data_IF_764002002953
#
_entry.id   IF_764002002953
#
_cell.length_a   1.000
_cell.length_b   1.000
_cell.length_c   1.000
_cell.angle_alpha   90.00
_cell.angle_beta   90.00
_cell.angle_gamma   90.00
#
_symmetry.space_group_name_H-M   'P 1'
#
loop_
_entity.id
_entity.type
_entity.pdbx_description
1 polymer ?
#
# COMPACT_ATOMS: atom_id res chain seq x y z
N UNK A 1 -26.65 -15.07 8.73
CA UNK A 1 -26.85 -17.10 8.50
C UNK A 1 -27.70 -17.38 7.23
N UNK A 2 -26.59 -17.19 6.02
CA UNK A 2 -27.83 -17.21 4.66
C UNK A 2 -26.30 -18.09 3.72
N UNK A 3 -25.28 -18.56 3.99
CA UNK A 3 -24.96 -19.01 3.56
C UNK A 3 -24.27 -20.63 3.40
N UNK A 4 -25.27 -20.82 4.31
CA UNK A 4 -24.99 -22.43 4.82
C UNK A 4 -25.64 -23.66 4.16
N UNK A 5 -26.92 -23.18 3.21
CA UNK A 5 -27.79 -23.72 2.44
C UNK A 5 -27.15 -24.63 1.45
N UNK A 6 -26.10 -23.84 0.23
CA UNK A 6 -26.15 -25.00 -1.20
C UNK A 6 -24.68 -25.14 -0.80
N UNK A 7 -23.57 -25.48 0.07
CA UNK A 7 -22.76 -26.01 1.07
C UNK A 7 -22.93 -27.24 1.47
N UNK A 8 -23.79 -26.97 2.53
CA UNK A 8 -24.97 -28.40 3.44
C UNK A 8 -25.31 -29.11 2.35
N UNK A 9 -25.78 -28.52 0.67
CA UNK A 9 -26.66 -29.93 0.15
C UNK A 9 -25.54 -30.56 -0.82
N UNK A 10 -24.49 -29.40 -1.29
CA UNK A 10 -23.37 -29.85 -1.93
C UNK A 10 -22.96 -31.16 -1.33
N UNK A 11 -22.29 -31.04 -0.32
CA UNK A 11 -21.60 -32.04 0.61
C UNK A 11 -22.52 -33.70 1.53
N UNK A 12 -24.06 -33.08 1.46
CA UNK A 12 -24.71 -33.94 1.60
C UNK A 12 -25.01 -34.92 0.32
N UNK A 13 -24.70 -34.44 -0.91
CA UNK A 13 -25.26 -34.89 -2.23
C UNK A 13 -23.59 -35.86 -2.56
N UNK A 14 -22.80 -35.02 -1.70
CA UNK A 14 -21.42 -35.59 -2.38
C UNK A 14 -20.86 -36.95 -1.22
N UNK A 15 -21.91 -36.89 -0.59
CA UNK A 15 -21.79 -37.99 0.48
C UNK A 15 -22.73 -39.14 0.29
N UNK A 16 -23.47 -38.65 -0.26
CA UNK A 16 -24.24 -40.02 -0.45
C UNK A 16 -24.07 -40.43 -1.65
N UNK A 17 -23.20 -40.28 -2.75
CA UNK A 17 -22.60 -39.97 -3.96
C UNK A 17 -21.85 -40.94 -3.78
N UNK A 18 -20.89 -40.93 -2.99
CA UNK A 18 -19.58 -42.10 -2.07
C UNK A 18 -20.03 -42.79 -1.61
N UNK A 19 -21.34 -42.97 -0.90
CA UNK A 19 -22.30 -44.41 -0.45
C UNK A 19 -22.39 -45.02 -1.36
N UNK A 20 -23.31 -44.46 -2.32
CA UNK A 20 -23.47 -45.47 -3.59
C UNK A 20 -22.49 -45.93 -4.39
N UNK A 21 -21.87 -45.31 -4.79
CA UNK A 21 -20.18 -46.06 -5.64
C UNK A 21 -19.75 -46.92 -4.57
N UNK A 22 -19.83 -47.03 -3.24
CA UNK A 22 -19.15 -47.80 -2.18
C UNK A 22 -20.33 -49.08 -2.50
N UNK A 23 -21.49 -48.82 -2.47
CA UNK A 23 -22.66 -49.88 -2.52
C UNK A 23 -22.43 -50.86 -3.94
N UNK A 24 -22.08 -49.69 -5.06
CA UNK A 24 -21.92 -50.77 -6.35
C UNK A 24 -20.83 -52.00 -6.29
N UNK A 25 -19.69 -50.68 -6.15
CA UNK A 25 -18.43 -51.87 -6.43
C UNK A 25 -19.01 -52.92 -5.45
N UNK A 26 -18.89 -53.15 -4.06
CA UNK A 26 -19.44 -54.03 -3.53
C UNK A 26 -20.18 -55.28 -4.24
N UNK A 27 -21.74 -54.60 -4.41
CA UNK A 27 -22.47 -55.52 -5.58
C UNK A 27 -21.80 -56.50 -6.86
N UNK A 28 -20.97 -55.53 -7.39
CA UNK A 28 -20.00 -55.71 -8.57
C UNK A 28 -18.97 -57.25 -7.76
N UNK A 29 -18.11 -56.70 -7.16
CA UNK A 29 -16.66 -57.54 -6.55
C UNK A 29 -17.08 -58.29 -5.33
N UNK A 30 -18.21 -57.90 -4.98
CA UNK A 30 -18.57 -59.38 -3.70
C UNK A 30 -17.36 -59.18 -2.47
N UNK A 31 -15.91 -58.57 -2.41
CA UNK A 31 -15.18 -58.90 -1.73
C UNK A 31 -15.08 -57.33 -0.85
N UNK A 32 -15.66 -57.76 0.22
CA UNK A 32 -15.21 -56.80 1.41
C UNK A 32 -14.46 -56.71 1.80
N UNK A 33 -12.98 -57.52 1.79
CA UNK A 33 -12.00 -57.26 2.38
C UNK A 33 -10.85 -56.28 1.50
N UNK A 34 -10.90 -56.57 0.50
CA UNK A 34 -10.63 -55.57 -0.83
C UNK A 34 -11.19 -54.17 -0.28
N UNK A 35 -12.83 -53.93 0.09
CA UNK A 35 -12.98 -52.47 0.30
C UNK A 35 -12.80 -51.74 1.48
N UNK A 36 -12.30 -53.18 2.39
CA UNK A 36 -12.35 -52.48 4.01
C UNK A 36 -10.75 -51.97 3.82
N UNK A 37 -9.80 -52.55 3.45
CA UNK A 37 -8.12 -52.18 3.26
C UNK A 37 -8.21 -51.14 2.50
N UNK A 38 -8.97 -50.63 1.76
CA UNK A 38 -8.67 -49.61 0.14
C UNK A 38 -9.36 -48.78 1.30
N UNK A 39 -10.47 -48.72 2.49
CA UNK A 39 -10.86 -47.21 2.79
C UNK A 39 -10.20 -47.30 3.47
N UNK A 40 -9.17 -47.78 4.43
CA UNK A 40 -8.23 -48.09 5.85
C UNK A 40 -7.06 -46.88 4.80
N UNK A 41 -6.64 -47.21 3.56
CA UNK A 41 -5.75 -46.59 2.96
C UNK A 41 -6.23 -45.10 2.82
N UNK A 42 -7.56 -44.93 2.38
CA UNK A 42 -7.44 -43.34 1.83
C UNK A 42 -7.59 -42.51 3.22
N UNK A 43 -8.25 -43.38 4.75
CA UNK A 43 -8.21 -42.85 6.06
C UNK A 43 -6.88 -42.44 6.49
N UNK A 44 -5.96 -43.38 5.94
CA UNK A 44 -4.51 -42.81 6.58
C UNK A 44 -4.06 -41.92 5.57
N UNK A 45 -4.19 -41.56 4.60
CA UNK A 45 -4.68 -40.37 3.46
C UNK A 45 -5.08 -39.03 4.00
N UNK A 46 -5.77 -39.32 4.40
CA UNK A 46 -6.73 -37.48 5.03
C UNK A 46 -5.77 -36.63 5.52
N UNK A 47 -5.37 -36.83 6.82
CA UNK A 47 -4.33 -35.93 7.17
C UNK A 47 -3.36 -35.23 5.98
N UNK A 48 -2.74 -35.81 5.14
CA UNK A 48 -1.96 -34.84 4.25
C UNK A 48 -2.62 -34.42 3.14
N UNK A 49 -3.62 -35.10 2.62
CA UNK A 49 -5.10 -34.20 2.29
C UNK A 49 -5.63 -33.09 2.50
N UNK A 50 -6.23 -32.99 3.91
CA UNK A 50 -6.38 -31.76 4.84
C UNK A 50 -5.30 -30.77 4.75
N UNK A 51 -4.02 -30.88 5.25
CA UNK A 51 -2.85 -30.28 5.11
C UNK A 51 -2.72 -29.64 4.07
N UNK A 52 -3.33 -30.46 3.15
CA UNK A 52 -1.98 -29.74 1.22
C UNK A 52 -3.56 -29.33 1.12
N UNK A 53 -4.64 -29.42 1.00
CA UNK A 53 -5.72 -28.34 1.01
C UNK A 53 -5.98 -27.27 1.51
N UNK A 54 -5.31 -27.00 2.77
CA UNK A 54 -5.42 -25.83 3.64
C UNK A 54 -4.51 -24.93 3.26
N UNK A 55 -3.48 -25.74 3.64
CA UNK A 55 -2.41 -25.02 2.46
C UNK A 55 -2.24 -24.16 1.40
N UNK A 56 -2.50 -24.45 0.55
CA UNK A 56 -2.84 -24.06 -0.81
C UNK A 56 -4.28 -23.23 -0.76
N UNK A 57 -5.34 -23.46 -0.20
CA UNK A 57 -6.19 -22.42 0.13
C UNK A 57 -5.90 -21.23 0.92
N UNK A 58 -5.25 -21.24 2.43
CA UNK A 58 -4.66 -20.52 2.83
C UNK A 58 -3.64 -19.18 1.71
N UNK A 59 -2.73 -20.06 1.46
CA UNK A 59 -1.90 -19.28 0.25
C UNK A 59 -2.77 -18.57 -0.79
N UNK A 60 -3.85 -18.86 -1.49
CA UNK A 60 -4.76 -18.25 -2.16
C UNK A 60 -5.46 -17.11 -1.52
N UNK A 61 -6.10 -17.48 -0.09
CA UNK A 61 -6.89 -16.46 0.27
C UNK A 61 -5.89 -15.03 0.49
N UNK A 62 -4.87 -15.81 1.45
CA UNK A 62 -4.02 -14.74 1.61
C UNK A 62 -2.95 -13.57 0.41
N UNK A 63 -2.86 -14.37 -0.82
CA UNK A 63 -2.36 -14.01 -1.84
C UNK A 63 -3.99 -12.80 -2.10
N UNK A 64 -4.51 -13.24 -2.36
CA UNK A 64 -5.71 -12.23 -2.55
C UNK A 64 -6.26 -10.95 -1.54
N UNK A 65 -5.91 -11.30 -0.44
CA UNK A 65 -6.12 -10.43 0.63
C UNK A 65 -4.88 -9.00 0.59
N UNK A 66 -3.70 -9.78 0.17
CA UNK A 66 -2.57 -8.86 0.19
C UNK A 66 -2.59 -7.72 -1.20
N UNK A 67 -3.49 -8.69 -2.16
CA UNK A 67 -3.32 -7.94 -3.90
C UNK A 67 -5.07 -6.65 -3.49
N UNK A 68 -6.25 -6.88 -2.63
CA UNK A 68 -6.62 -6.57 -2.61
C UNK A 68 -6.56 -5.07 -1.38
N UNK A 69 -5.61 -5.17 -0.92
CA UNK A 69 -4.77 -4.37 0.26
C UNK A 69 -4.16 -3.06 -0.43
N UNK A 70 -3.42 -3.91 -1.44
CA UNK A 70 -2.75 -2.86 -2.29
C UNK A 70 -3.38 -2.29 -2.81
N UNK A 71 -3.95 -2.26 -3.46
CA UNK A 71 -5.22 -1.87 -4.63
C UNK A 71 -5.43 -1.05 -3.72
N UNK A 72 -6.59 -0.76 -2.59
CA UNK A 72 -6.76 -0.11 -1.77
C UNK A 72 -5.56 1.26 -1.34
N UNK A 73 -4.53 0.61 -1.23
CA UNK A 73 -3.83 1.60 -0.92
C UNK A 73 -2.98 2.69 -2.09
N UNK A 74 -2.92 1.98 -3.35
CA UNK A 74 -2.52 2.65 -4.53
C UNK A 74 -3.62 3.74 -4.45
N UNK A 75 -5.19 3.63 -4.32
CA UNK A 75 -6.09 4.52 -4.33
C UNK A 75 -5.79 5.40 -3.58
N UNK A 76 -5.42 5.39 -2.15
CA UNK A 76 -5.44 6.45 -0.89
C UNK A 76 -3.81 7.18 -1.57
N UNK A 77 -2.84 6.66 -2.19
CA UNK A 77 -1.77 7.52 -2.83
C UNK A 77 -2.22 8.36 -3.92
N UNK A 78 -3.24 7.87 -4.48
CA UNK A 78 -3.92 8.19 -5.88
C UNK A 78 -4.52 9.71 -5.43
N UNK A 79 -5.66 9.40 -4.03
CA UNK A 79 -6.07 10.75 -3.45
C UNK A 79 -5.21 11.68 -2.99
N UNK A 80 -4.23 11.51 -2.26
CA UNK A 80 -3.05 11.91 -1.70
C UNK A 80 -2.07 13.19 -3.06
N UNK A 81 -1.82 12.52 -3.89
CA UNK A 81 -1.07 13.10 -5.25
C UNK A 81 -1.83 14.08 -5.78
N UNK A 82 -3.25 13.78 -5.88
CA UNK A 82 -4.58 14.52 -6.19
C UNK A 82 -4.77 15.75 -5.56
N UNK A 83 -5.02 15.40 -4.66
CA UNK A 83 -5.18 16.91 -3.54
C UNK A 83 -3.97 17.86 -3.06
N UNK A 84 -3.05 17.25 -2.75
CA UNK A 84 -1.92 17.65 -2.12
C UNK A 84 -0.36 17.46 -2.87
N UNK A 85 0.00 16.50 -2.96
CA UNK A 85 1.28 15.52 -3.26
C UNK A 85 1.55 16.39 -4.57
N UNK A 86 0.72 16.73 -5.65
CA UNK A 86 1.38 17.39 -7.17
C UNK A 86 1.75 17.97 -6.57
N UNK A 87 0.36 19.42 -6.29
CA UNK A 87 1.13 20.48 -5.58
C UNK A 87 1.80 21.10 -4.91
N UNK A 88 2.26 20.25 -4.13
CA UNK A 88 3.62 20.28 -3.16
C UNK A 88 4.61 19.74 -4.22
N UNK A 89 4.94 18.96 -5.15
CA UNK A 89 5.82 19.21 -6.40
C UNK A 89 6.05 20.09 -7.32
N UNK A 90 4.68 20.86 -7.36
CA UNK A 90 4.76 22.09 -8.48
C UNK A 90 5.38 23.13 -7.45
N UNK A 91 4.75 23.47 -6.03
CA UNK A 91 5.68 24.48 -5.21
C UNK A 91 7.07 24.60 -5.01
N UNK A 92 7.52 23.11 -4.73
CA UNK A 92 8.80 22.85 -4.57
C UNK A 92 9.75 22.97 -5.83
N UNK A 93 8.94 22.67 -7.30
CA UNK A 93 9.87 22.57 -8.41
C UNK A 93 10.23 24.03 -9.30
N UNK A 94 9.06 24.98 -8.79
CA UNK A 94 9.61 26.23 -8.84
C UNK A 94 10.69 27.00 -8.36
N UNK A 95 11.05 26.37 -7.64
CA UNK A 95 12.32 26.72 -6.43
C UNK A 95 13.66 26.36 -6.77
N UNK A 96 13.43 25.12 -7.37
CA UNK A 96 14.89 24.46 -7.59
C UNK A 96 15.20 25.26 -9.01
N UNK A 97 16.29 26.09 -8.66
CA UNK A 97 17.29 27.04 -9.64
C UNK A 97 18.18 26.23 -11.11
N UNK A 98 17.43 24.64 -10.87
CA UNK A 98 18.54 23.50 -11.60
C UNK A 98 16.67 22.55 -12.19
N UNK A 99 15.69 23.02 -12.28
CA UNK A 99 14.70 22.62 -12.64
C UNK A 99 14.41 22.35 -14.25
N UNK A 100 14.82 23.64 -14.56
CA UNK A 100 14.76 23.71 -15.95
C UNK A 100 15.07 22.91 -16.97
N UNK A 101 16.23 22.01 -16.49
CA UNK A 101 16.86 21.24 -16.93
C UNK A 101 16.10 20.15 -17.11
N UNK A 102 15.22 19.08 -15.76
CA UNK A 102 14.59 18.34 -15.59
C UNK A 102 13.10 18.34 -16.18
N UNK A 103 12.25 20.06 -16.63
CA UNK A 103 11.07 20.32 -16.12
C UNK A 103 10.07 19.85 -17.06
N UNK A 104 11.25 19.71 -18.48
CA UNK A 104 10.86 19.03 -19.35
C UNK A 104 10.14 17.70 -19.69
N UNK A 105 11.51 16.77 -18.65
CA UNK A 105 10.93 15.30 -18.60
C UNK A 105 10.13 15.38 -17.29
N UNK A 106 9.79 15.87 -16.62
CA UNK A 106 8.96 16.25 -15.47
C UNK A 106 7.16 16.18 -15.66
N UNK A 107 6.81 17.24 -16.76
CA UNK A 107 5.61 17.54 -17.33
C UNK A 107 5.16 15.62 -17.51
N UNK A 108 4.64 14.98 -17.04
CA UNK A 108 3.45 13.89 -17.25
C UNK A 108 2.30 14.37 -17.97
N UNK A 109 2.65 13.95 -19.43
CA UNK A 109 1.72 13.70 -20.33
C UNK A 109 1.21 12.00 -19.36
N UNK A 110 -0.83 12.31 -19.99
CA UNK A 110 -1.06 10.96 -19.58
C UNK A 110 -0.68 9.74 -19.97
N UNK A 111 0.24 9.51 -20.24
CA UNK A 111 0.55 8.42 -21.28
C UNK A 111 1.60 7.68 -21.19
N UNK A 112 2.14 8.12 -19.83
CA UNK A 112 3.91 7.30 -19.54
C UNK A 112 3.75 6.05 -19.60
N UNK A 113 4.53 5.06 -20.50
CA UNK A 113 4.99 3.31 -20.14
C UNK A 113 6.20 3.34 -19.05
N UNK A 114 5.76 2.42 -18.75
CA UNK A 114 6.15 1.90 -17.25
C UNK A 114 8.18 2.05 -17.79
N UNK A 115 8.30 2.10 -18.74
CA UNK A 115 9.67 2.39 -19.45
C UNK A 115 10.34 3.76 -19.37
N UNK A 116 9.51 4.61 -19.53
CA UNK A 116 9.43 6.05 -19.69
C UNK A 116 9.33 6.33 -17.84
N UNK A 117 8.52 5.66 -16.95
CA UNK A 117 8.49 6.14 -15.60
C UNK A 117 9.86 5.95 -14.88
N UNK A 118 10.31 4.69 -15.59
CA UNK A 118 11.73 4.24 -14.95
C UNK A 118 12.89 4.67 -15.23
N UNK A 119 12.74 5.69 -16.25
CA UNK A 119 13.97 6.77 -16.86
C UNK A 119 14.04 7.66 -16.48
N UNK A 120 12.53 7.97 -15.78
CA UNK A 120 12.63 9.42 -15.57
C UNK A 120 13.17 9.85 -13.91
N UNK A 121 12.74 8.21 -12.98
CA UNK A 121 12.75 8.08 -12.01
C UNK A 121 14.50 7.72 -11.41
N UNK A 122 14.92 7.41 -12.64
CA UNK A 122 16.49 7.26 -12.40
C UNK A 122 17.36 8.33 -12.72
N UNK A 123 16.64 9.49 -13.70
CA UNK A 123 17.23 10.14 -13.96
C UNK A 123 17.17 11.36 -12.62
N UNK A 124 15.59 11.44 -11.82
CA UNK A 124 15.31 12.00 -10.67
C UNK A 124 16.60 11.70 -9.42
N UNK A 125 16.57 10.39 -9.23
CA UNK A 125 17.32 10.09 -8.09
C UNK A 125 19.45 10.33 -8.30
N UNK A 126 19.20 10.84 -9.60
CA UNK A 126 20.59 11.17 -9.69
C UNK A 126 20.78 12.83 -9.94
N UNK A 127 19.59 13.85 -9.78
CA UNK A 127 19.17 14.78 -9.71
C UNK A 127 19.70 15.58 -8.46
N UNK A 128 20.95 16.29 -8.11
CA UNK A 128 21.44 17.28 -7.06
C UNK A 128 20.37 18.10 -6.61
N UNK A 129 19.27 17.85 -6.03
CA UNK A 129 18.00 19.09 -5.47
C UNK A 129 18.68 19.93 -4.59
N UNK A 130 18.57 21.83 -4.99
CA UNK A 130 18.83 22.61 -3.96
C UNK A 130 17.71 23.53 -3.92
N UNK A 131 17.48 23.63 -2.83
CA UNK A 131 16.19 24.27 -2.15
C UNK A 131 16.68 25.50 -2.18
N UNK A 132 16.26 26.33 -2.56
CA UNK A 132 16.72 27.86 -2.05
C UNK A 132 15.60 28.52 -1.40
N UNK A 133 15.29 28.89 -0.17
CA UNK A 133 14.24 28.75 0.26
C UNK A 133 14.01 30.81 0.27
N UNK A 134 15.44 31.61 0.41
CA UNK A 134 15.05 33.05 -0.06
C UNK A 134 14.08 33.76 -0.76
N UNK A 135 13.61 32.76 -1.40
CA UNK A 135 12.61 33.07 -2.39
C UNK A 135 10.93 32.82 -1.93
N UNK A 136 10.98 31.72 -1.57
CA UNK A 136 9.53 31.15 -1.72
C UNK A 136 8.63 31.48 -0.53
N UNK A 137 7.74 31.63 -1.19
CA UNK A 137 6.21 32.52 -0.97
C UNK A 137 5.34 30.77 0.34
N UNK A 138 5.97 31.02 1.46
CA UNK A 138 5.95 30.25 2.57
C UNK A 138 4.51 30.57 2.93
N UNK A 139 3.89 31.39 3.08
CA UNK A 139 2.56 32.27 3.37
C UNK A 139 1.36 31.71 2.78
N UNK A 140 1.60 31.74 0.90
CA UNK A 140 0.70 30.88 0.42
C UNK A 140 1.25 28.99 0.54
N UNK A 141 1.95 28.50 0.81
CA UNK A 141 1.95 26.84 0.68
C UNK A 141 1.40 26.63 2.01
N UNK A 142 1.62 27.98 3.62
CA UNK A 142 0.85 27.53 4.59
C UNK A 142 -0.49 27.55 4.64
N UNK A 143 -1.21 28.82 3.66
CA UNK A 143 -2.88 28.62 3.25
C UNK A 143 -3.52 27.32 3.03
N UNK A 144 -1.91 27.08 1.65
CA UNK A 144 -2.69 25.68 1.09
C UNK A 144 -2.69 24.60 1.56
N UNK A 145 -1.60 24.07 2.78
CA UNK A 145 -1.68 22.71 3.56
C UNK A 145 -2.70 23.37 4.83
N UNK A 146 -2.81 24.18 5.35
CA UNK A 146 -4.05 24.73 6.03
C UNK A 146 -5.17 23.99 5.68
N UNK A 147 -5.55 24.34 4.36
CA UNK A 147 -6.68 24.30 3.60
C UNK A 147 -7.12 22.48 3.41
N UNK A 148 -6.00 21.93 3.51
CA UNK A 148 -6.30 20.41 3.83
C UNK A 148 -6.00 19.73 4.59
N UNK A 149 -5.45 20.09 5.55
CA UNK A 149 -5.69 19.81 6.84
C UNK A 149 -6.14 18.23 7.38
N UNK A 150 -7.95 18.80 7.83
CA UNK A 150 -8.92 17.98 7.39
C UNK A 150 -8.59 16.47 6.48
N UNK A 151 -8.32 16.45 5.26
CA UNK A 151 -7.87 15.37 4.26
C UNK A 151 -6.58 15.12 4.84
N UNK A 152 -5.66 15.56 5.47
CA UNK A 152 -4.16 14.76 5.84
C UNK A 152 -4.55 13.84 7.27
N UNK A 153 -5.17 14.48 8.11
CA UNK A 153 -5.99 13.65 9.04
C UNK A 153 -6.59 12.23 8.74
N UNK A 154 -7.37 12.73 7.88
CA UNK A 154 -8.52 11.70 7.78
C UNK A 154 -7.70 10.45 6.75
N UNK A 155 -6.35 10.79 6.17
CA UNK A 155 -5.43 10.19 5.60
C UNK A 155 -4.76 9.11 6.54
N UNK A 156 -4.14 10.17 7.84
CA UNK A 156 -3.68 9.49 8.80
C UNK A 156 -4.56 8.22 9.75
N UNK A 157 -5.80 8.76 9.77
CA UNK A 157 -6.80 7.33 10.07
C UNK A 157 -6.95 6.00 9.89
N UNK A 158 -6.48 6.07 8.47
CA UNK A 158 -6.83 5.09 7.55
C UNK A 158 -5.68 4.08 8.20
N UNK A 159 -5.70 2.96 8.58
CA UNK A 159 -5.10 1.55 8.85
C UNK A 159 -4.42 0.90 8.14
N UNK A 160 -4.94 1.11 6.57
CA UNK A 160 -4.36 0.74 5.07
C UNK A 160 -2.94 1.28 5.31
N UNK A 161 -2.72 2.14 5.24
CA UNK A 161 -1.42 3.13 5.65
C UNK A 161 -0.14 2.75 6.29
N UNK A 162 -0.57 2.37 7.41
CA UNK A 162 0.71 1.76 8.31
C UNK A 162 1.11 0.59 8.35
N UNK A 163 0.96 -0.17 7.11
CA UNK A 163 1.64 -0.92 6.33
C UNK A 163 3.00 -1.13 5.59
N UNK A 164 2.84 0.31 5.12
CA UNK A 164 3.76 1.05 4.08
C UNK A 164 5.07 2.05 4.54
N UNK A 165 6.00 1.65 5.21
CA UNK A 165 6.67 2.67 5.63
C UNK A 165 7.29 3.91 5.16
N UNK A 166 7.67 3.64 3.45
CA UNK A 166 7.78 5.06 2.76
C UNK A 166 6.80 5.90 2.77
N UNK A 167 5.19 5.33 2.23
CA UNK A 167 4.28 6.19 2.50
C UNK A 167 3.99 7.05 3.23
N UNK A 168 3.91 6.23 4.27
CA UNK A 168 3.96 6.73 5.63
C UNK A 168 4.51 7.76 6.29
N UNK A 169 5.73 7.79 5.85
CA UNK A 169 6.58 8.25 6.53
C UNK A 169 6.60 9.90 5.45
N UNK A 170 6.51 9.86 4.00
CA UNK A 170 5.93 11.29 3.37
C UNK A 170 5.13 11.90 4.13
N UNK A 171 4.03 10.78 4.32
CA UNK A 171 2.42 11.90 5.11
C UNK A 171 3.00 12.46 6.05
N UNK A 172 3.71 11.77 6.96
CA UNK A 172 3.96 12.43 8.55
C UNK A 172 4.59 13.88 8.08
N UNK A 173 5.84 13.49 6.79
CA UNK A 173 6.36 14.58 6.70
C UNK A 173 5.85 16.25 6.34
N UNK A 174 4.72 15.64 5.75
CA UNK A 174 4.11 16.67 5.07
C UNK A 174 3.11 17.17 6.25
N UNK A 175 2.70 16.88 7.46
CA UNK A 175 2.18 16.93 8.57
C UNK A 175 2.60 17.52 9.44
N UNK A 176 3.98 16.86 9.64
CA UNK A 176 5.04 17.72 10.23
C UNK A 176 5.26 19.48 9.55
N UNK A 177 5.79 18.83 8.15
CA UNK A 177 5.71 20.89 7.83
C UNK A 177 4.63 22.04 7.88
N UNK A 178 3.58 21.31 8.25
CA UNK A 178 2.17 21.59 7.79
C UNK A 178 2.52 22.14 9.31
N UNK A 179 2.31 21.40 10.69
CA UNK A 179 2.40 21.63 11.79
C UNK A 179 3.46 23.02 12.31
N UNK A 180 4.61 22.63 11.27
CA UNK A 180 5.53 23.99 11.91
C UNK A 180 5.19 24.96 10.94
N UNK A 181 4.42 25.48 9.79
CA UNK A 181 4.25 26.66 8.94
C UNK A 181 3.22 26.74 10.07
N UNK A 182 2.07 25.89 10.16
CA UNK A 182 1.11 26.62 11.19
C UNK A 182 1.42 27.56 12.56
N UNK A 183 2.79 27.13 13.81
CA UNK A 183 2.90 27.42 14.72
C UNK A 183 4.06 28.60 14.87
N UNK A 184 4.35 28.81 13.27
CA UNK A 184 5.08 30.05 13.44
C UNK A 184 4.22 31.54 12.61
N UNK A 185 4.71 32.10 13.87
CA UNK A 185 3.77 34.16 13.76
C UNK A 185 4.64 34.64 12.58
N UNK A 186 5.53 34.86 11.97
CA UNK A 186 6.37 35.46 11.79
C UNK A 186 7.41 34.47 10.37
N UNK A 187 7.16 33.88 8.90
CA UNK A 187 7.83 33.32 7.91
C UNK A 187 8.55 34.25 7.39
N UNK A 188 8.87 35.56 7.92
CA UNK A 188 10.13 36.73 7.63
C UNK A 188 11.46 36.68 8.35
N UNK A 189 11.35 35.39 9.11
CA UNK A 189 12.88 35.50 9.85
C UNK A 189 13.11 33.65 10.50
N UNK A 190 13.77 33.60 9.46
CA UNK A 190 14.80 32.62 9.66
C UNK A 190 15.87 32.71 10.67
N UNK A 191 15.81 32.41 11.90
CA UNK A 191 17.19 32.22 12.94
C UNK A 191 18.27 31.70 11.84
N UNK A 192 19.43 32.02 12.10
CA UNK A 192 21.13 31.51 11.35
C UNK A 192 21.18 29.59 11.60
N UNK A 193 20.42 29.53 12.89
CA UNK A 193 20.66 28.25 13.27
C UNK A 193 19.49 26.71 12.17
N UNK A 194 18.64 27.59 11.37
CA UNK A 194 18.03 27.01 10.09
C UNK A 194 18.72 26.92 9.43
N UNK A 195 19.38 27.84 8.94
CA UNK A 195 20.46 27.26 7.78
C UNK A 195 21.07 26.06 7.83
N UNK A 196 21.28 25.25 9.22
CA UNK A 196 21.88 24.43 9.50
C UNK A 196 20.79 23.21 9.10
N UNK A 197 19.87 23.23 8.47
CA UNK A 197 18.88 22.10 7.84
C UNK A 197 18.91 22.21 6.43
N UNK A 198 20.56 22.23 6.17
CA UNK A 198 21.00 21.94 4.50
C UNK A 198 21.62 20.35 4.66
N UNK A 199 20.60 19.70 5.52
CA UNK A 199 20.68 17.72 4.88
C UNK A 199 19.32 17.31 4.53
N UNK A 200 19.07 17.10 3.62
CA UNK A 200 17.97 16.68 3.01
C UNK A 200 16.42 16.68 4.16
N UNK A 201 15.05 17.03 3.67
CA UNK A 201 14.02 17.24 4.58
C UNK A 201 12.90 16.15 5.02
N UNK A 202 13.81 14.60 4.40
CA UNK A 202 13.56 12.88 4.95
C UNK A 202 14.17 12.86 5.76
N UNK A 203 15.47 13.39 6.43
CA UNK A 203 16.49 12.80 7.67
C UNK A 203 15.73 13.29 8.58
N UNK A 204 15.58 12.04 9.81
CA UNK A 204 14.69 12.25 10.69
C UNK A 204 15.33 12.66 11.80
N UNK A 205 16.76 12.80 11.99
CA UNK A 205 17.07 12.40 12.94
C UNK A 205 17.81 14.22 13.74
N UNK A 206 17.50 15.17 13.03
CA UNK A 206 17.64 16.32 13.26
C UNK A 206 16.49 17.09 14.41
N UNK A 207 15.55 16.49 14.93
CA UNK A 207 14.00 17.28 15.61
C UNK A 207 14.66 17.00 17.53
N UNK A 208 14.85 18.30 17.68
CA UNK A 208 15.17 18.33 19.39
C UNK A 208 14.71 18.80 20.06
N UNK A 209 13.03 18.03 19.34
CA UNK A 209 11.75 17.92 20.40
C UNK A 209 11.45 16.35 20.98
N UNK A 210 12.33 15.38 20.83
CA UNK A 210 12.01 14.39 21.44
C UNK A 210 13.10 14.52 21.90
N UNK A 211 12.90 14.60 23.41
CA UNK A 211 13.61 14.27 24.78
C UNK A 211 12.42 14.37 25.70
#
# INVERSE_FOLDING_TARGET
MKYLSWQFYLGLLLVLLSVLFNFIHYFIFRDAHYIFSHMLGKLAFVPIEVLFVTLVIHRLLNSREKAAKLEKLNMVIGAFFSEVGTKILVYFSDFDPKIDKIREDLIMRSEWSDSEFAAVSGRLRNHDYEVTIGKVDLEDLRSFLLSRMDFLVRLLENPILLEHESFTDLLRAVFHLTEELSSREDLSWLPDSDYAMRTNPFDQEASPIVK
#
